data_IF_461514500357
#
_entry.id   IF_461514500357
#
_cell.length_a   1.000
_cell.length_b   1.000
_cell.length_c   1.000
_cell.angle_alpha   90.00
_cell.angle_beta   90.00
_cell.angle_gamma   90.00
#
_symmetry.space_group_name_H-M   'P 1'
#
loop_
_entity.id
_entity.type
_entity.pdbx_description
1 polymer ?
#
# COMPACT_ATOMS: atom_id res chain seq x y z
N UNK A 1 12.25 -19.64 4.05
CA UNK A 1 11.05 -19.16 3.54
C UNK A 1 11.75 -18.37 1.84
N UNK A 2 11.25 -19.32 0.70
CA UNK A 2 11.92 -18.59 -0.38
C UNK A 2 10.65 -17.42 -0.87
N UNK A 3 10.90 -16.07 -0.81
CA UNK A 3 10.38 -15.31 -1.16
C UNK A 3 10.20 -15.44 -3.07
N UNK A 4 9.41 -15.95 -3.18
CA UNK A 4 9.26 -15.88 -5.08
C UNK A 4 8.13 -14.78 -4.59
N UNK A 5 8.57 -13.47 -5.03
CA UNK A 5 7.91 -12.20 -4.92
C UNK A 5 8.31 -11.82 -6.30
N UNK A 6 7.73 -11.79 -7.36
CA UNK A 6 7.49 -10.88 -8.52
C UNK A 6 8.14 -10.03 -8.11
N UNK A 7 9.48 -9.70 -8.53
CA UNK A 7 10.33 -8.64 -8.08
C UNK A 7 10.00 -7.17 -9.19
N UNK A 8 9.54 -6.61 -8.94
CA UNK A 8 9.35 -5.37 -10.28
C UNK A 8 10.45 -4.66 -10.44
N UNK A 9 11.33 -4.71 -11.39
CA UNK A 9 12.25 -4.34 -11.91
C UNK A 9 12.27 -2.96 -11.23
N UNK A 10 13.42 -2.54 -10.54
CA UNK A 10 13.49 -1.17 -10.05
C UNK A 10 13.60 -0.07 -11.20
N UNK A 11 13.87 -0.41 -12.54
CA UNK A 11 13.35 0.65 -13.50
C UNK A 11 12.21 0.78 -13.95
N UNK A 12 11.19 0.14 -13.34
CA UNK A 12 9.75 0.19 -13.40
C UNK A 12 9.08 1.18 -12.43
N UNK A 13 10.08 1.39 -11.09
CA UNK A 13 9.47 1.87 -9.79
C UNK A 13 9.96 3.42 -10.38
N UNK A 14 9.22 4.27 -9.97
CA UNK A 14 9.52 5.79 -10.21
C UNK A 14 9.23 6.12 -8.08
N UNK A 15 10.46 6.94 -7.72
CA UNK A 15 10.57 7.46 -6.31
C UNK A 15 9.74 9.10 -6.58
N UNK A 16 8.43 8.92 -5.81
CA UNK A 16 7.65 9.88 -5.25
C UNK A 16 7.52 10.70 -4.45
N UNK A 17 7.55 11.84 -3.57
CA UNK A 17 6.70 12.11 -2.38
C UNK A 17 5.56 12.14 -2.20
N UNK A 18 5.19 11.35 -0.67
CA UNK A 18 3.94 10.68 -0.55
C UNK A 18 3.29 11.82 0.69
N UNK A 19 2.15 12.25 0.85
CA UNK A 19 1.77 13.15 1.93
C UNK A 19 1.37 12.43 3.03
N UNK A 20 1.72 11.90 3.94
CA UNK A 20 1.44 11.32 5.22
C UNK A 20 0.68 12.25 6.66
N UNK A 21 0.48 13.56 6.12
CA UNK A 21 0.21 14.38 7.05
C UNK A 21 1.08 14.34 8.12
N UNK A 22 0.43 15.26 9.31
CA UNK A 22 1.58 15.24 10.52
C UNK A 22 1.84 14.37 10.96
N UNK A 23 3.38 13.96 11.84
CA UNK A 23 3.89 13.31 12.61
C UNK A 23 3.60 13.21 14.31
N UNK A 24 3.25 11.87 14.73
CA UNK A 24 3.07 11.65 16.37
C UNK A 24 4.63 11.69 16.45
N UNK A 25 5.30 11.52 17.74
CA UNK A 25 6.65 11.26 18.26
C UNK A 25 6.69 10.76 19.57
N UNK A 26 6.60 9.16 20.22
CA UNK A 26 6.28 8.78 21.01
C UNK A 26 8.23 7.84 21.59
N UNK A 27 8.46 8.56 22.94
CA UNK A 27 9.22 7.58 23.70
C UNK A 27 8.59 6.59 24.03
N UNK A 28 8.54 4.85 23.98
CA UNK A 28 8.29 3.98 24.54
C UNK A 28 9.55 2.36 24.74
N UNK A 29 8.58 1.61 25.21
CA UNK A 29 9.63 0.27 25.44
C UNK A 29 9.22 -0.51 24.68
N UNK A 30 10.28 -1.32 23.92
CA UNK A 30 9.82 -2.35 22.73
C UNK A 30 9.26 -3.12 23.62
N UNK A 31 7.96 -3.56 23.48
CA UNK A 31 7.54 -5.06 23.84
C UNK A 31 7.99 -6.69 24.03
N UNK A 32 9.12 -6.30 22.89
CA UNK A 32 10.00 -8.20 22.31
C UNK A 32 10.84 -7.89 23.18
N UNK A 33 11.31 -6.74 23.45
CA UNK A 33 13.06 -7.32 23.99
C UNK A 33 12.95 -6.09 25.43
N UNK A 34 11.91 -5.17 25.92
CA UNK A 34 12.35 -4.55 27.08
C UNK A 34 13.08 -2.74 26.95
N UNK A 35 13.59 -2.70 25.71
CA UNK A 35 14.71 -1.85 25.56
C UNK A 35 13.73 -0.26 25.27
N UNK A 36 14.67 0.91 25.68
CA UNK A 36 14.25 2.02 24.93
C UNK A 36 13.79 1.98 22.99
N UNK A 37 12.78 2.39 23.17
CA UNK A 37 12.16 2.57 21.57
C UNK A 37 11.73 4.05 21.01
N UNK A 38 12.24 4.41 19.80
CA UNK A 38 11.32 6.16 19.53
C UNK A 38 10.93 5.08 18.42
N UNK A 39 9.35 6.12 18.68
CA UNK A 39 8.38 4.99 17.80
C UNK A 39 7.69 6.89 17.24
N UNK A 40 7.46 6.85 15.86
CA UNK A 40 6.68 7.74 14.79
C UNK A 40 5.99 6.94 14.29
N UNK A 41 5.14 8.02 14.07
CA UNK A 41 3.34 7.53 13.34
C UNK A 41 2.85 8.88 12.72
N UNK A 42 2.76 8.84 11.30
CA UNK A 42 2.23 10.02 10.41
C UNK A 42 0.59 9.19 10.52
N UNK A 43 -0.09 10.59 10.31
CA UNK A 43 -1.48 10.38 10.37
C UNK A 43 -2.08 9.42 9.28
N UNK A 44 -1.47 9.52 7.89
CA UNK A 44 -1.74 8.78 6.71
C UNK A 44 -0.55 8.21 6.69
N UNK A 45 0.03 7.12 7.45
CA UNK A 45 0.91 6.21 7.53
C UNK A 45 1.23 5.67 5.73
N UNK A 46 2.12 5.84 5.24
CA UNK A 46 2.09 4.55 4.17
C UNK A 46 3.22 3.61 4.29
N UNK A 47 2.67 2.80 4.01
CA UNK A 47 3.88 1.11 4.59
C UNK A 47 4.04 -0.07 2.99
N UNK A 48 4.59 -0.55 3.27
CA UNK A 48 4.85 -1.61 2.00
C UNK A 48 3.34 -2.09 1.77
N UNK A 49 3.45 -2.53 0.14
CA UNK A 49 1.90 -3.21 -0.21
C UNK A 49 0.65 -1.88 -0.36
N UNK A 50 1.05 -0.74 0.20
CA UNK A 50 -0.14 0.31 0.00
C UNK A 50 -0.33 0.53 -1.41
N UNK A 51 -1.89 1.07 -1.55
CA UNK A 51 -2.27 1.20 -2.67
C UNK A 51 -2.42 3.25 -2.74
N UNK A 52 -2.41 3.82 -3.75
CA UNK A 52 -1.36 5.07 -3.98
C UNK A 52 -2.45 5.71 -4.99
N UNK A 53 -2.43 6.80 -4.86
CA UNK A 53 -3.48 7.88 -6.23
C UNK A 53 -2.37 9.34 -6.40
N UNK A 54 -2.74 9.53 -7.51
CA UNK A 54 -1.90 10.65 -7.70
C UNK A 54 -2.44 12.06 -7.16
N UNK A 55 -0.83 12.68 -6.28
CA UNK A 55 -1.65 14.20 -5.43
C UNK A 55 -1.82 14.96 -6.59
N UNK A 56 -1.78 16.55 -5.63
CA UNK A 56 -1.76 17.57 -6.39
C UNK A 56 -0.79 18.65 -7.30
N UNK A 57 0.57 17.94 -6.50
CA UNK A 57 2.04 18.42 -6.86
C UNK A 57 2.38 17.50 -8.01
N UNK A 58 3.44 18.42 -8.94
CA UNK A 58 4.36 17.33 -9.69
C UNK A 58 5.35 16.06 -9.14
N UNK A 59 5.30 14.97 -9.18
CA UNK A 59 5.69 13.45 -8.42
C UNK A 59 5.18 13.61 -7.30
N UNK A 60 4.04 13.88 -6.98
CA UNK A 60 3.05 13.60 -5.45
C UNK A 60 2.22 12.17 -5.42
N UNK A 61 1.92 11.53 -4.54
CA UNK A 61 1.55 10.84 -4.59
C UNK A 61 0.45 10.82 -3.42
N UNK A 62 -1.07 10.64 -2.91
CA UNK A 62 -1.28 9.95 -1.83
C UNK A 62 -1.29 8.49 -1.49
N UNK A 63 -2.31 8.47 -0.50
CA UNK A 63 -2.43 7.31 0.15
C UNK A 63 -4.19 7.05 -0.61
N UNK A 64 -4.56 6.05 -1.20
CA UNK A 64 -5.63 5.87 -2.04
C UNK A 64 -6.70 5.86 -0.82
N UNK A 65 -7.87 6.75 -0.76
CA UNK A 65 -9.08 6.20 -0.03
C UNK A 65 -10.35 5.29 -0.56
N UNK A 66 -10.85 5.11 0.59
CA UNK A 66 -12.44 3.95 0.22
C UNK A 66 -13.21 4.84 -0.89
N UNK A 67 -13.91 3.83 -1.33
CA UNK A 67 -14.57 4.51 -2.92
C UNK A 67 -13.81 5.31 -4.04
N UNK A 68 -12.67 5.67 -3.55
CA UNK A 68 -11.26 5.87 -4.63
C UNK A 68 -11.10 5.07 -5.73
N UNK A 69 -10.28 5.48 -6.35
CA UNK A 69 -9.25 5.03 -7.80
C UNK A 69 -8.09 5.08 -7.52
N UNK A 70 -7.45 3.88 -6.97
CA UNK A 70 -5.57 3.56 -6.85
C UNK A 70 -5.50 3.56 -8.46
N UNK A 71 -4.02 4.33 -8.44
CA UNK A 71 -3.03 4.37 -9.79
C UNK A 71 -2.11 3.93 -9.99
N UNK A 72 -1.56 3.57 -8.44
CA UNK A 72 -0.31 3.17 -8.52
C UNK A 72 -0.40 2.11 -7.22
N UNK A 73 0.44 1.36 -6.74
CA UNK A 73 0.91 0.54 -5.53
C UNK A 73 2.15 0.54 -4.87
N UNK A 74 2.78 0.41 -3.92
CA UNK A 74 4.22 0.72 -3.42
C UNK A 74 4.87 -0.68 -2.94
N UNK A 75 5.73 -0.99 -3.16
CA UNK A 75 6.25 -2.36 -4.00
C UNK A 75 7.23 -2.89 -2.82
N UNK A 76 7.51 -1.53 -2.05
CA UNK A 76 8.42 -1.23 -0.63
C UNK A 76 8.93 -0.59 0.08
N UNK A 77 9.24 -0.57 1.61
CA UNK A 77 9.01 0.20 2.16
C UNK A 77 9.29 1.90 2.17
N UNK A 78 8.76 2.76 2.19
CA UNK A 78 8.66 4.20 1.94
C UNK A 78 10.30 4.59 2.64
N UNK A 79 11.21 5.06 1.78
CA UNK A 79 12.25 5.90 2.26
C UNK A 79 12.37 7.08 3.38
N UNK A 80 12.76 7.42 4.19
CA UNK A 80 13.16 7.95 5.06
C UNK A 80 14.17 8.85 4.38
N UNK A 81 13.70 10.88 4.14
CA UNK A 81 15.08 11.77 3.87
C UNK A 81 15.56 11.87 5.18
N UNK A 82 16.47 11.75 5.46
CA UNK A 82 17.22 12.81 6.69
C UNK A 82 16.88 11.84 8.49
N UNK A 83 16.81 12.86 9.33
CA UNK A 83 16.08 12.43 10.72
C UNK A 83 15.02 12.74 10.78
N UNK A 84 14.02 11.87 11.39
CA UNK A 84 13.16 12.40 11.71
C UNK A 84 12.81 13.03 12.76
N UNK A 85 12.08 14.54 12.66
CA UNK A 85 12.16 15.23 13.77
C UNK A 85 11.90 14.74 15.13
N UNK A 86 12.78 14.61 16.19
CA UNK A 86 12.67 14.29 17.39
C UNK A 86 12.82 15.59 18.70
N UNK A 87 11.44 15.85 18.51
CA UNK A 87 11.03 17.17 19.15
C UNK A 87 9.97 17.16 20.33
N UNK A 88 9.72 17.21 21.76
CA UNK A 88 9.38 17.86 22.14
C UNK A 88 7.68 18.78 21.86
N UNK A 89 6.96 19.18 20.99
CA UNK A 89 6.29 19.16 19.96
C UNK A 89 5.38 17.59 19.60
N UNK A 90 3.86 17.30 19.98
CA UNK A 90 2.99 16.59 19.73
C UNK A 90 2.87 16.67 18.13
N UNK A 91 3.16 17.38 17.57
CA UNK A 91 3.26 17.56 15.97
C UNK A 91 4.15 18.61 15.40
N UNK A 92 4.74 18.26 14.14
CA UNK A 92 6.02 18.33 13.99
C UNK A 92 6.23 18.47 12.12
N UNK A 93 6.56 19.58 11.35
CA UNK A 93 6.74 19.66 10.04
C UNK A 93 7.69 18.67 10.07
N UNK A 94 7.36 17.72 8.76
CA UNK A 94 8.14 16.41 8.52
C UNK A 94 8.40 16.84 6.81
N UNK A 95 9.66 16.76 6.04
CA UNK A 95 9.63 16.78 5.13
C UNK A 95 9.27 15.51 4.59
N UNK A 96 8.79 15.39 3.50
CA UNK A 96 7.69 13.83 2.93
C UNK A 96 8.67 12.95 2.77
N UNK A 97 8.44 11.67 3.39
CA UNK A 97 8.48 10.37 2.45
C UNK A 97 8.94 10.03 1.14
N UNK A 98 9.76 9.60 0.41
CA UNK A 98 9.62 9.06 -0.73
C UNK A 98 9.64 7.65 -0.92
N UNK A 99 8.52 7.30 -1.48
CA UNK A 99 7.60 6.26 -1.81
C UNK A 99 8.60 5.69 -3.09
N UNK A 100 8.45 4.78 -3.17
CA UNK A 100 8.59 4.01 -4.22
C UNK A 100 7.70 3.61 -5.06
N UNK A 101 7.09 3.80 -6.02
CA UNK A 101 5.67 3.41 -6.98
C UNK A 101 5.76 3.13 -8.30
N UNK A 102 5.09 1.47 -8.28
CA UNK A 102 5.06 1.11 -9.48
C UNK A 102 3.47 1.11 -10.15
N UNK A 103 3.12 1.90 -11.44
CA UNK A 103 2.34 2.48 -11.69
C UNK A 103 0.84 1.25 -11.88
N UNK A 104 -0.17 0.97 -11.80
CA UNK A 104 -1.19 0.28 -12.09
C UNK A 104 -0.90 0.19 -13.93
N UNK A 105 -0.79 -0.85 -14.38
CA UNK A 105 -1.21 -0.69 -16.23
C UNK A 105 -1.04 -2.19 -16.99
N UNK A 106 -1.79 -2.30 -17.52
CA UNK A 106 -2.03 -3.60 -18.30
C UNK A 106 -1.34 -4.32 -18.25
N UNK A 107 -1.00 -5.14 -17.47
CA UNK A 107 -0.02 -6.55 -17.41
C UNK A 107 -0.65 -7.51 -16.37
N UNK A 108 0.12 -8.43 -16.11
CA UNK A 108 0.40 -9.43 -15.21
C UNK A 108 1.13 -9.13 -14.28
N UNK A 109 0.45 -9.10 -13.05
CA UNK A 109 0.69 -7.97 -11.48
C UNK A 109 0.73 -9.42 -10.37
N UNK A 110 1.72 -9.18 -9.84
CA UNK A 110 1.46 -9.74 -8.70
C UNK A 110 1.23 -9.00 -7.66
N UNK A 111 -0.25 -8.64 -6.55
CA UNK A 111 -0.90 -7.55 -6.12
C UNK A 111 -1.06 -7.98 -4.29
N UNK A 112 -1.09 -7.29 -3.55
CA UNK A 112 -1.19 -7.72 -2.23
C UNK A 112 -2.68 -7.67 -1.80
N UNK A 113 -2.83 -8.54 -1.39
CA UNK A 113 -4.57 -9.68 -0.78
C UNK A 113 -4.53 -9.72 1.01
N UNK A 114 -5.79 -8.80 1.09
CA UNK A 114 -6.59 -9.00 2.42
C UNK A 114 -5.88 -10.02 2.98
N UNK A 115 -5.77 -9.85 3.89
CA UNK A 115 -5.10 -11.42 5.03
C UNK A 115 -6.81 -12.11 5.71
N UNK A 116 -7.43 -11.61 5.57
CA UNK A 116 -9.42 -11.77 5.31
C UNK A 116 -9.97 -12.39 4.38
N UNK A 117 -9.29 -12.37 2.88
CA UNK A 117 -9.90 -12.61 1.61
C UNK A 117 -10.82 -13.48 1.77
N UNK A 118 -12.11 -13.79 1.23
CA UNK A 118 -12.73 -14.64 0.79
C UNK A 118 -12.23 -15.69 -0.12
N UNK A 119 -12.98 -16.74 -0.49
CA UNK A 119 -12.68 -17.55 -1.55
C UNK A 119 -12.35 -17.21 -2.93
N UNK A 120 -11.25 -16.70 -3.22
CA UNK A 120 -10.91 -16.26 -4.32
C UNK A 120 -10.56 -17.83 -5.97
N UNK A 121 -11.48 -17.25 -6.87
CA UNK A 121 -10.99 -18.76 -7.88
C UNK A 121 -10.43 -17.55 -8.98
N UNK A 122 -9.66 -18.19 -10.42
CA UNK A 122 -9.30 -17.97 -11.62
C UNK A 122 -10.74 -17.19 -11.79
N UNK A 123 -10.62 -16.09 -12.74
CA UNK A 123 -11.36 -15.17 -13.70
C UNK A 123 -12.19 -14.57 -12.76
N UNK A 124 -12.06 -14.35 -11.10
CA UNK A 124 -12.88 -13.54 -9.94
C UNK A 124 -12.30 -12.25 -10.17
N UNK A 125 -12.98 -11.36 -9.87
CA UNK A 125 -12.96 -9.77 -10.10
C UNK A 125 -12.36 -9.06 -8.68
N UNK A 126 -11.77 -8.56 -8.81
CA UNK A 126 -11.18 -8.43 -7.07
C UNK A 126 -10.65 -6.57 -7.24
N UNK A 127 -11.60 -6.30 -6.20
CA UNK A 127 -11.15 -4.68 -5.85
C UNK A 127 -10.42 -4.34 -4.69
N UNK A 128 -9.67 -3.27 -4.49
CA UNK A 128 -9.11 -3.22 -3.00
C UNK A 128 -10.18 -2.68 -1.80
N UNK A 129 -10.23 -4.06 -0.78
CA UNK A 129 -10.76 -4.09 0.25
C UNK A 129 -10.12 -3.04 1.35
N UNK A 130 -9.18 -2.82 1.49
CA UNK A 130 -8.70 -1.91 2.45
C UNK A 130 -7.27 -1.24 1.64
N UNK A 131 -6.84 0.17 1.96
CA UNK A 131 -6.01 0.23 1.20
C UNK A 131 -4.48 -0.14 1.93
N UNK A 132 -4.43 0.03 3.13
CA UNK A 132 -3.66 -1.27 3.83
C UNK A 132 -3.74 -2.55 3.85
N UNK A 133 -4.60 -3.24 3.58
CA UNK A 133 -4.57 -4.84 3.42
C UNK A 133 -4.49 -5.20 1.80
N UNK A 134 -5.15 -4.72 1.34
CA UNK A 134 -4.84 -4.76 -0.24
C UNK A 134 -5.88 -5.65 -0.81
N UNK A 135 -6.40 -6.35 -2.07
CA UNK A 135 -7.42 -7.24 -2.89
C UNK A 135 -8.36 -8.02 -2.31
N UNK A 136 -9.44 -7.95 -2.06
CA UNK A 136 -10.10 -9.02 -2.10
C UNK A 136 -11.89 -9.21 -3.15
N UNK A 137 -12.26 -10.27 -3.44
CA UNK A 137 -13.33 -10.37 -4.33
C UNK A 137 -14.70 -9.45 -3.97
N UNK A 138 -15.11 -8.91 -5.52
CA UNK A 138 -16.18 -8.03 -5.85
C UNK A 138 -16.73 -8.68 -6.83
N UNK A 139 -17.88 -7.73 -6.82
CA UNK A 139 -19.23 -7.89 -7.76
C UNK A 139 -18.94 -7.08 -9.05
N UNK A 140 -18.27 -5.84 -8.42
CA UNK A 140 -18.23 -4.81 -9.67
C UNK A 140 -17.46 -5.01 -10.87
N UNK A 141 -17.57 -4.68 -11.99
CA UNK A 141 -17.10 -5.10 -12.96
C UNK A 141 -16.41 -3.83 -13.83
N UNK A 142 -16.23 -2.47 -13.41
CA UNK A 142 -15.33 -1.39 -13.76
C UNK A 142 -13.87 -1.27 -12.53
N UNK A 143 -12.74 -0.76 -13.15
CA UNK A 143 -11.65 -0.93 -12.24
C UNK A 143 -11.60 -1.84 -11.74
N UNK A 144 -11.70 -2.90 -11.82
CA UNK A 144 -11.24 -3.93 -11.15
C UNK A 144 -9.63 -4.61 -11.77
N UNK A 145 -9.03 -5.69 -11.50
CA UNK A 145 -8.14 -6.58 -11.61
C UNK A 145 -8.90 -7.97 -11.58
N UNK A 146 -8.33 -8.75 -12.39
CA UNK A 146 -8.76 -10.08 -12.60
C UNK A 146 -7.86 -11.35 -12.15
N UNK A 147 -8.52 -12.17 -11.53
CA UNK A 147 -7.53 -13.26 -10.20
C UNK A 147 -7.18 -14.49 -11.82
N UNK A 148 -5.92 -14.86 -11.98
CA UNK A 148 -5.57 -15.94 -12.14
C UNK A 148 -5.53 -17.30 -11.20
N UNK A 149 -5.43 -16.44 -10.14
CA UNK A 149 -5.02 -17.68 -9.18
C UNK A 149 -6.80 -18.24 -8.30
N UNK A 150 -6.24 -19.53 -7.91
CA UNK A 150 -7.28 -19.75 -6.38
C UNK A 150 -6.59 -19.85 -5.37
N UNK A 151 -7.37 -19.29 -4.95
CA UNK A 151 -7.19 -18.58 -3.95
C UNK A 151 -8.22 -19.20 -1.96
N UNK A 152 -7.56 -19.81 -1.10
CA UNK A 152 -8.90 -20.19 -0.07
C UNK A 152 -8.93 -18.84 0.72
N UNK A 153 -9.81 -19.12 1.39
CA UNK A 153 -10.53 -17.73 2.43
C UNK A 153 -9.22 -17.39 3.41
N UNK A 154 -9.31 -16.27 4.06
CA UNK A 154 -8.10 -15.81 5.09
C UNK A 154 -6.53 -16.72 4.89
N UNK A 155 -6.07 -16.30 3.97
CA UNK A 155 -4.78 -17.14 3.54
C UNK A 155 -4.15 -15.41 3.48
N UNK A 156 -4.80 -14.55 2.91
CA UNK A 156 -3.51 -13.41 2.57
C UNK A 156 -2.64 -13.71 1.52
N UNK A 157 -1.49 -12.75 1.50
CA UNK A 157 -0.53 -12.71 0.90
C UNK A 157 -0.82 -11.45 -0.58
N UNK A 158 -0.47 -12.78 -1.90
CA UNK A 158 -0.51 -12.17 -2.78
C UNK A 158 -1.10 -13.06 -3.83
N UNK A 159 -1.80 -11.95 -4.94
CA UNK A 159 -2.97 -12.79 -5.73
C UNK A 159 -2.06 -12.41 -6.81
N UNK A 160 -1.57 -13.11 -8.27
CA UNK A 160 -1.42 -13.19 -9.88
C UNK A 160 -2.69 -13.22 -10.57
N UNK A 161 -2.57 -11.43 -11.35
CA UNK A 161 -3.51 -10.67 -11.42
C UNK A 161 -3.44 -10.13 -12.65
N UNK A 162 -4.79 -10.11 -13.54
CA UNK A 162 -4.54 -9.21 -15.21
C UNK A 162 -4.89 -8.04 -14.79
N UNK A 163 -4.16 -7.17 -14.39
CA UNK A 163 -4.41 -5.81 -14.10
C UNK A 163 -3.97 -4.59 -15.26
N UNK A 164 -5.82 -4.27 -15.43
CA UNK A 164 -6.08 -3.93 -16.56
C UNK A 164 -6.33 -2.34 -16.16
N UNK A 165 -4.95 -1.62 -15.48
CA UNK A 165 -5.33 -0.13 -15.02
C UNK A 165 -5.75 0.31 -13.53
N UNK A 166 -6.00 1.08 -13.56
CA UNK A 166 -6.29 2.16 -12.05
C UNK A 166 -7.63 0.70 -11.48
N UNK A 167 -7.47 0.88 -10.31
CA UNK A 167 -8.61 -0.19 -9.29
C UNK A 167 -9.33 0.77 -8.53
N UNK A 168 -10.23 -0.02 -7.79
CA UNK A 168 -11.37 0.62 -7.74
C UNK A 168 -11.01 0.39 -6.34
N UNK A 169 -10.73 1.59 -5.00
CA UNK A 169 -10.90 1.16 -3.22
C UNK A 169 -12.39 0.82 -3.04
N UNK A 170 -12.84 -0.35 -2.40
CA UNK A 170 -13.73 -0.87 -2.10
C UNK A 170 -14.66 0.31 -0.93
N UNK A 171 -15.62 1.01 -0.71
CA UNK A 171 -16.29 1.94 -0.35
C UNK A 171 -16.68 1.20 1.32
N UNK A 172 -16.68 2.05 2.38
CA UNK A 172 -16.64 1.19 3.76
C UNK A 172 -18.18 1.34 3.76
N UNK A 173 -18.66 -0.64 4.11
CA UNK A 173 -19.71 -0.62 4.25
C UNK A 173 -20.19 -0.28 5.35
#
# INVERSE_FOLDING_TARGET
MTKIGTFFEESEVKTYEVEEGPMTYRKGINPNNGLPNEQVTFEKQVDEENFLVQGTGERSMKLAEAGGIATHFNPYDPEVNGSLPKANAAVGAYPKRYVGAAKLTSRELQLPLAPDNVEIKAGDKLEIKDPKTGLDKSAATTNVVTSFDNIPANTGGYVTVDCDGPIRVKAAG
#
